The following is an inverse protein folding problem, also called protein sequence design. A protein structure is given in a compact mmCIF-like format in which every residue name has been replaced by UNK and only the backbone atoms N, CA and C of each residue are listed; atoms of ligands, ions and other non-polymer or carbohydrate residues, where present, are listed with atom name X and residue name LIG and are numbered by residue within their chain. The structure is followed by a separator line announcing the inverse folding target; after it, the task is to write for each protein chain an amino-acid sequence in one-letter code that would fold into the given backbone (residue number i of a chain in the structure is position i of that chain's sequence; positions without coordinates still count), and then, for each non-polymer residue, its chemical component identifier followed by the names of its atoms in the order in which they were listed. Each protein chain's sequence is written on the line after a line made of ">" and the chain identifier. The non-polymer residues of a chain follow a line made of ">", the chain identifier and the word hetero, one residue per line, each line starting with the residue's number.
data_IF_824598901312
#
_entry.id   IF_824598901312
#
_cell.length_a   1.000
_cell.length_b   1.000
_cell.length_c   1.000
_cell.angle_alpha   90.00
_cell.angle_beta   90.00
_cell.angle_gamma   90.00
#
_symmetry.space_group_name_H-M   'P 1'
#
loop_
_entity.id
_entity.type
_entity.pdbx_description
1 polymer ?
#
# COMPACT_ATOMS: atom_id res chain seq x y z
N UNK A 1 -1.68 6.59 14.37
CA UNK A 1 -2.35 5.46 13.05
C UNK A 1 -2.23 4.05 13.90
N UNK A 2 -2.96 3.04 13.56
CA UNK A 2 -2.88 1.45 14.23
C UNK A 2 -2.01 0.99 13.51
N UNK A 3 -1.19 -0.22 13.54
CA UNK A 3 -0.79 -1.20 12.83
C UNK A 3 -1.55 -1.97 12.05
N UNK A 4 -1.86 -1.43 10.86
CA UNK A 4 -2.70 -2.74 9.93
C UNK A 4 -2.01 -3.92 10.58
N UNK A 5 -2.58 -5.01 11.27
CA UNK A 5 -2.09 -6.69 11.38
C UNK A 5 -3.04 -6.91 10.41
N UNK A 6 -2.37 -7.97 9.95
CA UNK A 6 -3.81 -8.56 8.92
C UNK A 6 -4.17 -10.15 9.82
N UNK A 7 -5.01 -10.58 9.82
CA UNK A 7 -5.40 -11.36 10.90
C UNK A 7 -5.50 -12.80 9.83
N UNK A 8 -5.22 -14.28 10.46
CA UNK A 8 -5.02 -15.48 9.78
C UNK A 8 -6.54 -15.55 9.23
N UNK A 9 -7.58 -14.97 9.77
CA UNK A 9 -9.07 -15.39 9.51
C UNK A 9 -9.35 -14.11 7.68
N UNK A 10 -8.45 -13.04 7.96
CA UNK A 10 -8.69 -12.44 6.66
C UNK A 10 -7.89 -13.06 5.45
N UNK A 11 -6.71 -13.52 5.73
CA UNK A 11 -5.51 -13.68 4.66
C UNK A 11 -6.55 -15.07 4.42
N UNK A 12 -6.79 -15.95 5.13
CA UNK A 12 -7.43 -17.26 4.37
C UNK A 12 -8.72 -17.36 3.60
N UNK A 13 -9.65 -16.25 4.32
CA UNK A 13 -10.58 -15.93 3.63
C UNK A 13 -10.26 -15.03 1.91
N UNK A 14 -9.19 -14.51 1.58
CA UNK A 14 -8.91 -13.87 0.50
C UNK A 14 -8.21 -15.03 -0.03
N UNK A 15 -7.53 -15.79 0.18
CA UNK A 15 -7.08 -16.86 -0.33
C UNK A 15 -8.08 -18.06 -1.38
N UNK A 16 -8.85 -18.36 0.06
CA UNK A 16 -10.08 -19.11 -0.39
C UNK A 16 -11.07 -18.77 -1.79
N UNK A 17 -10.88 -17.28 -1.68
CA UNK A 17 -11.93 -16.55 -2.84
C UNK A 17 -10.65 -16.39 -4.11
N UNK A 18 -9.44 -16.31 -4.35
CA UNK A 18 -8.62 -16.11 -5.27
C UNK A 18 -7.96 -17.35 -5.77
N UNK A 19 -8.52 -18.84 -4.58
CA UNK A 19 -8.25 -19.88 -5.25
C UNK A 19 -9.66 -20.36 -6.09
N UNK A 20 -10.57 -19.89 -5.57
CA UNK A 20 -11.99 -20.57 -5.94
C UNK A 20 -11.98 -20.00 -7.38
N UNK A 21 -11.45 -18.32 -7.66
CA UNK A 21 -12.21 -17.97 -8.85
C UNK A 21 -10.82 -18.59 -10.39
N UNK A 22 -9.55 -19.28 -9.79
CA UNK A 22 -8.52 -19.79 -10.45
C UNK A 22 -9.53 -20.87 -11.03
N UNK A 23 -9.55 -21.84 -10.13
CA UNK A 23 -10.20 -23.19 -10.46
C UNK A 23 -11.80 -23.44 -10.77
N UNK A 24 -12.72 -22.70 -10.34
CA UNK A 24 -13.85 -22.62 -10.87
C UNK A 24 -14.16 -22.68 -12.66
N UNK A 25 -14.83 -23.65 -13.20
CA UNK A 25 -15.48 -24.18 -12.62
C UNK A 25 -15.16 -25.89 -12.20
N UNK A 26 -13.70 -26.30 -12.92
CA UNK A 26 -13.42 -27.97 -13.36
C UNK A 26 -11.97 -27.89 -12.78
N UNK A 27 -11.62 -27.25 -12.20
CA UNK A 27 -10.22 -27.04 -11.56
C UNK A 27 -9.06 -26.88 -12.42
N UNK A 28 -7.70 -27.58 -11.92
CA UNK A 28 -6.76 -27.52 -13.37
C UNK A 28 -6.94 -28.44 -14.22
N UNK A 29 -7.52 -28.66 -15.37
CA UNK A 29 -7.61 -29.66 -16.61
C UNK A 29 -5.87 -29.86 -17.08
N UNK A 30 -4.70 -29.37 -16.93
CA UNK A 30 -4.00 -28.88 -17.49
C UNK A 30 -2.93 -29.92 -16.59
N UNK A 31 -2.84 -29.79 -14.96
CA UNK A 31 -2.59 -30.78 -14.32
C UNK A 31 -3.17 -31.68 -14.09
N UNK A 32 -4.26 -32.07 -14.44
CA UNK A 32 -5.22 -33.04 -14.64
C UNK A 32 -4.74 -34.34 -15.24
N UNK A 33 -3.52 -34.38 -16.15
CA UNK A 33 -2.63 -35.24 -17.53
C UNK A 33 -2.04 -35.64 -17.03
N UNK A 34 -1.26 -35.25 -15.32
CA UNK A 34 -0.20 -36.07 -14.39
C UNK A 34 -1.06 -37.43 -13.88
N UNK A 35 -0.66 -38.46 -14.61
CA UNK A 35 -0.90 -39.34 -14.07
C UNK A 35 -0.28 -39.94 -13.17
N UNK A 36 1.23 -39.86 -12.76
CA UNK A 36 1.74 -39.74 -11.50
C UNK A 36 2.74 -38.49 -10.92
N UNK A 37 2.09 -38.02 -9.86
CA UNK A 37 2.52 -37.08 -9.19
C UNK A 37 3.46 -37.91 -8.13
N UNK A 38 4.41 -36.73 -7.56
CA UNK A 38 5.37 -37.34 -6.89
C UNK A 38 5.96 -35.88 -5.60
N UNK A 39 6.37 -36.50 -4.82
CA UNK A 39 6.48 -35.35 -3.59
C UNK A 39 7.92 -35.03 -4.14
N UNK A 40 8.05 -33.25 -4.57
CA UNK A 40 8.97 -32.96 -5.09
C UNK A 40 8.90 -31.53 -3.80
N UNK A 41 10.21 -30.94 -4.32
CA UNK A 41 10.45 -29.50 -3.38
C UNK A 41 11.12 -28.33 -4.61
N UNK A 42 10.05 -27.27 -4.34
CA UNK A 42 10.33 -25.93 -4.97
C UNK A 42 10.57 -25.18 -4.53
N UNK A 43 11.51 -23.77 -5.15
CA UNK A 43 11.86 -23.12 -4.61
C UNK A 43 10.83 -21.77 -4.91
N UNK A 44 10.87 -21.09 -4.42
CA UNK A 44 10.42 -19.72 -4.90
C UNK A 44 11.28 -18.63 -4.60
N UNK A 45 11.55 -18.07 -5.79
CA UNK A 45 12.52 -17.26 -6.29
C UNK A 45 12.27 -15.77 -6.32
N UNK A 46 12.80 -14.52 -6.12
CA UNK A 46 12.46 -13.31 -6.46
C UNK A 46 13.32 -12.81 -7.68
N UNK A 47 12.79 -12.74 -9.00
CA UNK A 47 13.36 -12.62 -10.26
C UNK A 47 13.92 -11.17 -9.94
N UNK A 48 13.99 -9.96 -9.32
CA UNK A 48 14.23 -8.96 -9.58
C UNK A 48 14.57 -8.31 -7.49
N UNK A 49 15.59 -7.12 -7.28
CA UNK A 49 15.83 -6.78 -6.26
C UNK A 49 14.30 -5.91 -5.63
N UNK A 50 14.16 -6.47 -4.39
CA UNK A 50 12.96 -5.70 -3.94
C UNK A 50 12.58 -5.72 -2.50
N UNK A 51 11.26 -4.90 -1.41
CA UNK A 51 11.49 -5.80 -0.57
C UNK A 51 9.98 -6.57 -0.66
N UNK A 52 9.96 -7.64 0.60
CA UNK A 52 9.06 -9.14 0.31
C UNK A 52 8.03 -8.16 1.13
N UNK A 53 6.55 -8.75 0.55
CA UNK A 53 5.23 -8.67 1.25
C UNK A 53 4.20 -9.76 0.72
N UNK A 54 3.61 -10.24 1.48
CA UNK A 54 2.64 -11.50 1.04
C UNK A 54 3.24 -12.56 1.07
N UNK A 55 4.69 -13.03 2.23
CA UNK A 55 4.32 -14.66 3.05
C UNK A 55 3.48 -15.38 3.04
N UNK A 56 2.71 -14.80 4.33
CA UNK A 56 1.71 -15.29 4.69
C UNK A 56 0.38 -15.65 3.80
N UNK A 57 0.34 -15.43 2.43
CA UNK A 57 -0.59 -15.26 1.43
C UNK A 57 -0.64 -16.44 0.88
N UNK A 58 0.94 -16.62 0.55
CA UNK A 58 1.50 -17.82 -0.51
C UNK A 58 1.50 -18.97 0.07
N UNK A 59 1.91 -18.87 1.64
CA UNK A 59 1.85 -20.06 3.02
C UNK A 59 0.46 -20.32 2.61
N UNK A 60 -0.92 -19.57 2.93
CA UNK A 60 -1.86 -19.98 3.33
C UNK A 60 -2.58 -20.44 1.86
N UNK A 61 -1.98 -20.16 0.89
CA UNK A 61 -2.82 -20.58 -0.79
C UNK A 61 -2.16 -22.42 -0.52
N UNK A 62 -1.03 -22.58 -0.06
CA UNK A 62 -0.45 -23.97 -0.45
C UNK A 62 -1.24 -24.57 1.01
N UNK A 63 -1.79 -24.45 1.66
CA UNK A 63 -1.83 -25.00 3.12
C UNK A 63 -3.67 -25.49 3.23
N UNK A 64 -3.87 -24.07 2.71
CA UNK A 64 -5.60 -24.11 2.56
C UNK A 64 -5.64 -25.41 1.24
N UNK A 65 -5.30 -25.47 0.13
CA UNK A 65 -5.10 -26.21 -0.98
C UNK A 65 -5.14 -27.82 -0.41
N UNK A 66 -3.93 -27.92 0.25
CA UNK A 66 -3.28 -29.58 0.91
C UNK A 66 -2.57 -28.57 1.78
N UNK A 67 -2.83 -29.17 3.04
CA UNK A 67 -2.69 -29.20 4.47
C UNK A 67 -1.12 -30.12 4.70
N UNK A 68 -0.64 -31.13 3.72
CA UNK A 68 0.27 -31.92 3.77
C UNK A 68 1.78 -31.20 2.88
N UNK A 69 1.08 -29.88 2.01
CA UNK A 69 2.42 -29.17 1.85
C UNK A 69 3.26 -28.41 2.75
N UNK A 70 4.03 -28.82 2.92
CA UNK A 70 5.44 -27.65 3.74
C UNK A 70 6.00 -26.96 2.99
N UNK A 71 5.57 -25.33 3.84
CA UNK A 71 6.29 -24.27 3.39
C UNK A 71 6.57 -23.56 4.31
N UNK A 72 8.49 -23.53 3.88
CA UNK A 72 9.81 -23.22 4.92
C UNK A 72 10.09 -21.54 4.63
N UNK A 73 9.83 -20.93 5.28
CA UNK A 73 9.84 -19.08 5.10
C UNK A 73 11.66 -19.28 4.84
N UNK A 74 11.93 -18.39 3.99
CA UNK A 74 13.18 -17.86 4.25
C UNK A 74 13.48 -16.96 4.00
N UNK A 75 12.79 -15.74 3.85
CA UNK A 75 12.63 -14.42 3.65
C UNK A 75 11.32 -14.04 4.80
N UNK A 76 10.90 -13.33 5.81
CA UNK A 76 9.91 -12.24 6.24
C UNK A 76 9.29 -11.32 5.30
N UNK A 77 8.14 -11.32 5.25
CA UNK A 77 7.42 -9.78 4.81
C UNK A 77 8.71 -8.68 5.78
N UNK A 78 8.64 -7.68 4.96
CA UNK A 78 9.66 -6.18 5.12
C UNK A 78 10.95 -6.80 4.62
N UNK A 79 11.53 -7.79 4.74
CA UNK A 79 12.60 -8.11 4.20
C UNK A 79 13.24 -7.81 2.88
N UNK A 80 14.15 -6.97 2.65
CA UNK A 80 14.94 -6.63 1.72
C UNK A 80 15.37 -7.80 0.70
N UNK A 81 15.70 -8.33 -0.40
CA UNK A 81 15.77 -9.39 -1.75
C UNK A 81 16.36 -8.47 -2.46
N UNK A 82 17.53 -9.36 -3.32
CA UNK A 82 18.17 -9.37 -4.60
C UNK A 82 18.07 -10.37 -5.10
N UNK A 83 18.13 -10.27 -6.55
CA UNK A 83 17.73 -11.21 -8.22
C UNK A 83 18.38 -12.34 -7.21
N UNK A 84 17.40 -13.40 -7.46
CA UNK A 84 18.12 -14.80 -7.51
C UNK A 84 17.93 -15.55 -6.05
N UNK A 85 17.62 -14.49 -4.92
CA UNK A 85 17.91 -15.07 -3.35
C UNK A 85 16.14 -16.08 -3.52
N UNK A 86 16.29 -17.25 -2.89
CA UNK A 86 15.26 -17.80 -2.57
C UNK A 86 14.56 -17.43 -1.30
N UNK A 87 13.23 -17.14 -1.58
CA UNK A 87 12.53 -16.79 -0.37
C UNK A 87 11.41 -17.61 0.37
N UNK A 88 11.12 -18.45 -0.18
CA UNK A 88 10.68 -20.09 0.56
C UNK A 88 11.00 -21.02 -0.23
N UNK A 89 10.63 -22.00 0.46
CA UNK A 89 10.88 -23.38 -0.12
C UNK A 89 9.65 -24.14 -0.26
N UNK A 90 9.22 -24.92 -0.78
CA UNK A 90 7.83 -25.97 -0.85
C UNK A 90 7.36 -26.89 -1.22
N UNK A 91 7.67 -27.82 -0.30
CA UNK A 91 7.63 -29.24 -0.10
C UNK A 91 6.39 -30.39 -0.18
N UNK A 92 5.82 -30.80 -1.39
CA UNK A 92 4.88 -31.82 -1.70
C UNK A 92 4.53 -32.39 -2.99
N UNK A 93 3.40 -32.83 -2.80
CA UNK A 93 2.90 -33.27 -3.64
C UNK A 93 2.85 -32.46 -5.18
N UNK A 94 4.11 -32.82 -6.28
CA UNK A 94 4.23 -31.73 -7.26
C UNK A 94 2.67 -30.85 -7.82
N UNK A 95 2.04 -31.93 -8.35
CA UNK A 95 0.53 -31.49 -8.89
C UNK A 95 0.06 -30.60 -7.90
N UNK A 96 -0.35 -30.63 -6.83
CA UNK A 96 -1.20 -29.56 -5.82
C UNK A 96 -0.12 -28.61 -5.50
N UNK A 97 1.16 -28.43 -5.71
CA UNK A 97 1.77 -27.60 -5.73
C UNK A 97 2.38 -26.40 -6.99
N UNK A 98 2.11 -27.16 -7.86
CA UNK A 98 1.39 -26.50 -9.12
C UNK A 98 0.37 -25.80 -9.68
N UNK A 99 -0.94 -26.49 -9.29
CA UNK A 99 -2.16 -25.61 -8.55
C UNK A 99 -2.31 -24.71 -8.32
N UNK A 100 -1.48 -24.18 -7.06
CA UNK A 100 -1.52 -23.32 -6.46
C UNK A 100 -0.54 -22.12 -6.88
N UNK A 101 0.26 -22.36 -7.69
CA UNK A 101 1.76 -21.98 -8.07
C UNK A 101 1.18 -20.25 -8.34
N UNK A 102 -0.12 -20.02 -8.96
CA UNK A 102 -0.12 -18.63 -9.82
C UNK A 102 -1.00 -17.90 -8.77
N UNK A 103 -1.82 -18.52 -7.73
CA UNK A 103 -2.40 -17.91 -6.62
C UNK A 103 -1.23 -16.95 -5.98
N UNK A 104 -0.44 -18.27 -5.72
CA UNK A 104 0.63 -17.79 -4.41
C UNK A 104 1.62 -16.71 -4.69
N UNK A 105 2.22 -17.13 -6.62
CA UNK A 105 3.08 -16.13 -7.08
C UNK A 105 2.08 -14.68 -6.90
N UNK A 106 0.83 -14.77 -7.54
CA UNK A 106 0.35 -13.10 -7.29
C UNK A 106 -0.29 -12.37 -6.74
N UNK A 107 -0.38 -13.17 -4.82
CA UNK A 107 -0.31 -12.78 -3.48
C UNK A 107 1.64 -11.60 -3.49
N UNK A 108 2.48 -12.57 -3.63
CA UNK A 108 3.68 -12.17 -3.29
C UNK A 108 4.19 -11.10 -4.43
N UNK A 109 3.76 -10.89 -5.44
CA UNK A 109 4.15 -10.16 -6.54
C UNK A 109 3.49 -8.69 -6.37
N UNK A 110 2.17 -8.45 -6.19
CA UNK A 110 1.18 -7.57 -5.58
C UNK A 110 1.87 -6.71 -4.68
N UNK A 111 2.15 -7.70 -3.75
CA UNK A 111 2.12 -6.76 -2.28
C UNK A 111 3.43 -6.63 -2.09
N UNK A 112 4.77 -7.44 -2.76
CA UNK A 112 5.79 -6.90 -2.72
C UNK A 112 6.57 -5.64 -4.22
N UNK A 113 5.67 -6.04 -4.95
CA UNK A 113 5.70 -4.67 -5.92
C UNK A 113 5.24 -3.54 -5.16
N UNK A 114 4.08 -3.34 -4.33
CA UNK A 114 3.62 -2.30 -3.78
C UNK A 114 5.21 -1.94 -2.66
N UNK A 115 5.29 -2.58 -1.66
CA UNK A 115 6.27 -2.40 -0.71
C UNK A 115 7.47 -1.64 -1.25
N UNK A 116 7.93 -2.53 -2.38
CA UNK A 116 9.21 -2.58 -3.45
C UNK A 116 9.01 -0.81 -3.87
N UNK A 117 7.76 -0.58 -4.67
CA UNK A 117 7.63 0.77 -5.23
C UNK A 117 7.27 1.88 -4.11
N UNK A 118 6.75 1.79 -2.73
CA UNK A 118 6.84 2.65 -1.59
C UNK A 118 8.16 2.80 -1.14
N UNK A 119 9.45 1.84 -0.92
CA UNK A 119 10.36 1.97 -0.85
C UNK A 119 11.86 2.87 -1.61
N UNK A 120 11.28 3.18 -2.75
CA UNK A 120 11.95 3.72 -4.18
C UNK A 120 11.65 5.35 -3.66
N UNK A 121 10.24 5.46 -3.20
CA UNK A 121 10.03 7.09 -2.88
C UNK A 121 10.67 7.49 -1.07
N UNK A 122 10.47 6.21 -0.26
CA UNK A 122 11.12 6.61 1.32
C UNK A 122 12.38 6.46 0.96
N UNK A 123 13.13 6.38 -0.08
CA UNK A 123 14.81 6.13 0.07
C UNK A 123 15.41 7.37 -0.80
N UNK A 124 14.10 8.29 -1.61
CA UNK A 124 14.67 8.86 -2.13
C UNK A 124 14.65 10.64 -1.01
N UNK A 125 13.72 10.72 -0.49
CA UNK A 125 13.55 11.80 0.43
C UNK A 125 14.59 11.92 1.92
N UNK A 126 15.09 10.55 2.21
CA UNK A 126 16.34 10.53 3.36
C UNK A 126 15.20 11.43 4.77
N UNK A 127 14.42 10.76 5.21
CA UNK A 127 13.72 10.73 6.69
C UNK A 127 13.09 12.56 6.04
N UNK A 128 13.44 12.85 5.20
CA UNK A 128 12.99 14.54 5.88
C UNK A 128 11.48 15.09 5.42
N UNK A 129 10.97 13.90 5.04
CA UNK A 129 8.79 14.24 4.94
C UNK A 129 9.33 12.79 5.02
N UNK A 130 7.45 12.49 5.36
CA UNK A 130 6.64 11.11 5.75
C UNK A 130 6.14 10.84 4.35
N UNK A 131 6.38 9.60 3.37
CA UNK A 131 5.70 9.36 2.34
C UNK A 131 4.51 8.65 2.79
N UNK A 132 3.12 8.71 2.09
CA UNK A 132 1.75 8.33 2.64
C UNK A 132 1.16 7.74 1.32
N UNK A 133 0.42 6.91 1.71
CA UNK A 133 -0.63 6.32 0.36
C UNK A 133 -2.22 7.34 0.53
N UNK A 134 -2.76 7.21 -0.16
CA UNK A 134 -4.08 7.47 -0.03
C UNK A 134 -5.28 6.70 -0.26
N UNK A 135 -6.48 6.93 -0.19
CA UNK A 135 -7.58 6.02 -0.52
C UNK A 135 -7.75 5.79 -2.05
N UNK A 136 -6.87 6.24 -2.70
CA UNK A 136 -6.64 5.39 -4.61
C UNK A 136 -6.26 4.38 -4.25
N UNK A 137 -7.18 3.67 -4.20
CA UNK A 137 -6.65 1.97 -3.82
C UNK A 137 -7.40 0.79 -5.11
N UNK A 138 -7.11 -0.39 -5.55
CA UNK A 138 -7.84 -0.97 -6.39
C UNK A 138 -9.37 -1.81 -5.29
N UNK A 139 -10.58 -1.70 -5.58
CA UNK A 139 -11.52 -2.05 -4.77
C UNK A 139 -11.19 -3.32 -4.62
N UNK A 140 -11.45 -3.93 -3.01
CA UNK A 140 -11.19 -4.73 -1.83
C UNK A 140 -9.82 -5.15 -1.56
N UNK A 141 -8.99 -4.20 -1.87
CA UNK A 141 -7.69 -4.38 -1.54
C UNK A 141 -6.95 -3.38 -0.91
N UNK A 142 -7.69 -2.44 -0.45
CA UNK A 142 -7.53 -1.70 -0.17
C UNK A 142 -6.53 -1.98 1.92
N UNK A 143 -7.00 -3.08 2.70
CA UNK A 143 -6.31 -3.69 3.24
C UNK A 143 -4.58 -4.05 3.19
N UNK A 144 -4.62 -4.74 2.27
CA UNK A 144 -2.80 -5.60 1.48
C UNK A 144 -2.15 -4.44 1.53
N UNK A 145 -3.11 -3.47 0.36
CA UNK A 145 -2.10 -2.37 -0.40
C UNK A 145 -1.93 -1.72 0.59
N UNK A 146 -2.48 -1.34 1.62
CA UNK A 146 -2.08 -0.19 3.08
C UNK A 146 -0.84 -1.32 3.93
N UNK A 147 -1.21 -2.46 3.51
CA UNK A 147 0.00 -3.15 4.78
C UNK A 147 1.05 -3.36 3.79
N UNK A 148 1.26 -3.37 2.25
CA UNK A 148 2.44 -3.27 1.45
C UNK A 148 3.11 -2.07 1.69
N UNK A 149 2.29 -1.04 1.43
CA UNK A 149 2.97 0.43 1.95
C UNK A 149 3.58 0.57 3.04
N UNK A 150 3.08 0.00 4.49
CA UNK A 150 4.01 0.07 5.49
C UNK A 150 5.36 -0.75 5.24
N UNK A 151 5.27 -1.95 4.74
CA UNK A 151 6.40 -2.65 4.85
C UNK A 151 7.52 -1.86 4.08
N UNK A 152 7.17 -1.02 2.63
CA UNK A 152 8.12 -0.28 1.93
C UNK A 152 8.88 0.71 2.99
N UNK A 153 8.52 1.06 4.19
CA UNK A 153 8.58 2.13 4.67
C UNK A 153 7.80 3.31 4.81
N UNK A 154 6.51 3.21 4.36
CA UNK A 154 5.61 4.42 4.33
C UNK A 154 4.65 4.25 5.28
N UNK A 155 3.81 5.53 5.68
CA UNK A 155 2.80 5.18 6.13
C UNK A 155 1.50 5.45 5.84
N UNK A 156 0.04 5.34 6.20
CA UNK A 156 -1.24 5.72 5.66
C UNK A 156 -1.59 6.47 5.83
N UNK A 157 -2.72 7.18 4.76
CA UNK A 157 -3.69 8.45 5.00
C UNK A 157 -4.99 7.29 5.67
N UNK A 158 -5.96 8.74 6.23
CA UNK A 158 -7.27 8.03 6.77
C UNK A 158 -7.10 6.54 6.01
N UNK A 159 -8.40 5.44 6.69
CA UNK A 159 -8.55 4.25 5.82
C UNK A 159 -9.37 4.05 5.22
N UNK A 160 -11.06 5.24 5.73
CA UNK A 160 -12.16 4.83 4.88
C UNK A 160 -12.56 6.12 5.50
N UNK A 161 -13.51 6.76 4.93
CA UNK A 161 -14.57 7.93 4.84
C UNK A 161 -14.99 8.33 6.26
N UNK A 162 -14.89 7.31 7.26
CA UNK A 162 -15.48 7.71 8.68
C UNK A 162 -14.00 7.83 9.58
N UNK A 163 -12.86 7.70 9.54
CA UNK A 163 -11.51 7.26 9.82
C UNK A 163 -10.92 8.83 10.36
N UNK A 164 -11.56 9.73 9.58
CA UNK A 164 -10.60 11.47 9.32
C UNK A 164 -11.59 12.11 8.42
N UNK A 165 -11.86 13.39 9.17
CA UNK A 165 -12.18 14.46 8.13
C UNK A 165 -11.15 14.58 7.08
N UNK A 166 -11.39 15.26 6.19
CA UNK A 166 -11.02 15.07 4.95
C UNK A 166 -11.56 16.27 4.00
N UNK A 167 -11.77 17.40 4.06
CA UNK A 167 -12.33 19.23 3.42
C UNK A 167 -11.76 18.95 2.13
N UNK A 168 -12.34 19.01 1.12
CA UNK A 168 -11.90 19.06 -0.54
C UNK A 168 -12.12 19.82 -1.15
N UNK A 169 -11.95 20.71 -2.44
CA UNK A 169 -12.82 21.27 -3.12
C UNK A 169 -13.81 20.88 -3.57
N UNK A 170 -14.47 19.86 -4.02
CA UNK A 170 -16.22 19.28 -3.94
C UNK A 170 -16.44 19.80 -3.24
N UNK A 171 -16.44 19.67 -1.36
CA UNK A 171 -17.33 20.12 -0.80
C UNK A 171 -17.09 21.70 -0.79
N UNK A 172 -16.15 22.59 -1.06
CA UNK A 172 -16.21 24.15 -0.96
C UNK A 172 -17.18 24.37 -2.26
N UNK A 173 -17.06 23.94 -2.70
CA UNK A 173 -18.19 23.77 -4.20
C UNK A 173 -19.85 24.45 -3.92
N UNK A 174 -19.91 23.65 -2.53
CA UNK A 174 -21.20 23.62 -2.50
C UNK A 174 -21.22 24.79 -1.39
N UNK A 175 -20.07 25.13 -0.37
CA UNK A 175 -20.26 25.82 0.99
C UNK A 175 -19.16 26.53 0.82
N UNK A 176 -18.74 27.53 2.25
CA UNK A 176 -17.52 27.99 2.64
C UNK A 176 -16.82 27.37 3.45
N UNK A 177 -14.94 27.57 2.64
CA UNK A 177 -14.54 26.64 3.25
C UNK A 177 -14.20 27.03 5.16
N UNK A 178 -14.47 27.93 5.64
CA UNK A 178 -14.37 28.54 6.87
C UNK A 178 -15.35 28.13 7.27
N UNK A 179 -16.81 27.79 7.22
CA UNK A 179 -17.71 27.21 8.13
C UNK A 179 -17.40 25.40 7.50
N UNK A 180 -16.71 24.98 6.95
CA UNK A 180 -17.08 23.39 7.01
C UNK A 180 -15.55 23.20 8.06
N UNK A 181 -14.95 23.82 7.88
CA UNK A 181 -13.79 23.62 9.27
C UNK A 181 -14.44 23.74 10.46
N UNK A 182 -15.13 24.73 10.69
CA UNK A 182 -15.68 25.23 12.25
C UNK A 182 -16.68 24.12 12.87
N UNK A 183 -17.39 23.63 11.03
CA UNK A 183 -18.06 22.84 11.67
C UNK A 183 -17.76 21.29 11.36
N UNK A 184 -17.02 21.28 11.09
CA UNK A 184 -16.00 19.88 11.13
C UNK A 184 -15.33 19.53 12.89
N UNK A 185 -14.99 21.00 13.36
CA UNK A 185 -14.28 21.24 14.71
C UNK A 185 -15.07 21.14 16.00
N UNK A 186 -16.73 21.06 15.29
CA UNK A 186 -17.50 21.04 16.27
C UNK A 186 -17.94 19.77 16.34
N UNK A 187 -17.95 19.31 15.16
CA UNK A 187 -18.48 17.92 14.90
C UNK A 187 -17.53 16.44 15.04
N UNK A 188 -15.80 16.84 15.49
CA UNK A 188 -15.36 15.66 15.01
C UNK A 188 -14.96 14.73 16.39
N UNK A 189 -15.38 14.66 17.48
CA UNK A 189 -15.39 14.03 18.15
C UNK A 189 -14.15 12.91 18.41
N UNK A 190 -13.07 13.62 18.49
CA UNK A 190 -11.79 13.00 18.80
C UNK A 190 -11.01 12.53 17.37
N UNK A 191 -11.47 12.55 16.11
CA UNK A 191 -11.15 12.39 15.00
C UNK A 191 -10.25 13.66 14.28
N UNK A 192 -9.35 13.25 13.61
CA UNK A 192 -8.76 13.87 12.97
C UNK A 192 -9.12 15.03 12.00
N UNK A 193 -8.47 16.06 11.40
CA UNK A 193 -9.53 16.95 10.52
C UNK A 193 -8.05 17.44 9.56
N UNK A 194 -8.36 17.57 7.86
CA UNK A 194 -7.26 17.54 6.88
C UNK A 194 -8.22 18.29 6.16
N UNK A 195 -7.20 19.31 5.78
CA UNK A 195 -8.76 20.42 5.04
C UNK A 195 -7.37 20.55 3.92
N UNK A 196 -7.98 20.36 2.63
CA UNK A 196 -7.35 20.46 1.25
C UNK A 196 -7.14 21.48 1.28
N UNK A 197 -6.55 22.74 0.29
CA UNK A 197 -5.96 24.11 -0.18
C UNK A 197 -5.40 24.00 -1.52
N UNK A 198 -5.89 24.98 -2.23
CA UNK A 198 -5.56 25.23 -3.92
C UNK A 198 -4.56 26.05 -4.32
N UNK A 199 -4.58 26.85 -3.24
CA UNK A 199 -4.05 28.34 -3.12
C UNK A 199 -3.75 29.10 -1.77
N UNK A 200 -2.63 29.81 -2.10
CA UNK A 200 -2.35 30.67 -1.04
C UNK A 200 -3.86 31.84 -0.41
N UNK A 201 -4.79 31.75 -1.17
CA UNK A 201 -5.71 33.04 -0.36
C UNK A 201 -6.28 31.75 0.17
N UNK A 202 -6.67 30.24 -0.18
CA UNK A 202 -7.56 29.65 0.48
C UNK A 202 -6.79 29.58 2.16
N UNK A 203 -5.41 28.66 2.08
CA UNK A 203 -4.58 28.78 2.92
C UNK A 203 -4.58 30.29 4.08
N UNK A 204 -4.40 31.01 3.38
CA UNK A 204 -5.35 32.15 4.29
C UNK A 204 -6.53 32.59 5.13
N UNK A 205 -7.41 32.31 4.29
CA UNK A 205 -8.54 32.05 5.24
C UNK A 205 -8.26 31.71 6.14
N UNK A 206 -8.11 30.18 6.43
CA UNK A 206 -8.36 29.49 7.70
C UNK A 206 -7.44 29.56 8.36
N UNK A 207 -6.05 30.34 8.87
CA UNK A 207 -5.36 30.63 9.38
C UNK A 207 -6.13 30.83 10.72
N UNK A 208 -5.02 30.63 11.87
CA UNK A 208 -5.71 30.78 12.83
C UNK A 208 -6.83 29.53 13.13
N UNK A 209 -7.87 29.24 12.76
CA UNK A 209 -8.45 28.07 12.92
C UNK A 209 -7.86 26.68 13.35
N UNK A 210 -8.13 26.01 14.58
CA UNK A 210 -7.62 25.22 15.25
C UNK A 210 -7.68 23.76 14.83
N UNK A 211 -7.12 23.15 13.53
CA UNK A 211 -7.22 21.65 13.20
C UNK A 211 -6.02 21.35 12.80
N UNK A 212 -5.76 19.95 12.30
CA UNK A 212 -4.60 18.73 12.67
C UNK A 212 -3.94 18.98 10.91
N UNK A 213 -4.25 18.93 10.03
CA UNK A 213 -3.18 18.90 8.88
C UNK A 213 -3.83 19.57 7.86
N UNK A 214 -3.30 20.72 7.16
CA UNK A 214 -3.00 21.08 5.85
C UNK A 214 -3.01 20.85 4.63
N UNK A 215 -3.57 20.32 3.55
CA UNK A 215 -2.88 19.57 1.92
C UNK A 215 -2.84 20.30 1.27
N UNK A 216 -1.70 20.55 0.78
CA UNK A 216 -1.54 21.45 -0.66
C UNK A 216 -2.03 20.64 -1.64
N UNK A 217 -2.53 20.55 -2.36
CA UNK A 217 -3.21 20.03 -3.72
C UNK A 217 -2.79 20.38 -5.15
N UNK A 218 -1.99 19.83 -5.67
CA UNK A 218 -1.25 19.83 -7.18
C UNK A 218 -0.65 21.70 -7.19
N UNK A 219 -0.18 22.29 -5.88
CA UNK A 219 0.44 23.39 -5.87
C UNK A 219 1.86 22.91 -6.64
N UNK A 220 2.87 24.43 -7.18
CA UNK A 220 4.17 24.09 -8.22
C UNK A 220 4.74 24.34 -6.33
N UNK A 221 6.11 23.90 -6.34
CA UNK A 221 7.19 24.15 -5.75
C UNK A 221 7.39 25.67 -4.92
N UNK A 222 7.10 26.39 -5.72
CA UNK A 222 7.24 28.30 -4.97
C UNK A 222 6.08 28.11 -3.55
N UNK A 223 4.92 27.97 -4.53
CA UNK A 223 3.70 27.70 -3.67
C UNK A 223 3.81 26.85 -2.62
N UNK A 224 4.25 25.89 -2.81
CA UNK A 224 4.23 24.63 -1.62
C UNK A 224 5.46 25.20 -0.34
N UNK A 225 6.55 25.78 -1.20
CA UNK A 225 7.33 26.55 -0.20
C UNK A 225 6.86 27.81 0.68
N UNK A 226 6.30 28.50 -0.12
CA UNK A 226 5.11 30.16 0.99
C UNK A 226 4.28 29.15 1.72
N UNK A 227 3.26 28.05 1.58
CA UNK A 227 2.50 27.74 2.22
C UNK A 227 3.07 27.01 3.86
N UNK A 228 3.85 26.30 2.98
CA UNK A 228 4.95 25.85 4.76
C UNK A 228 5.28 26.63 5.22
N UNK A 229 6.20 27.90 4.70
CA UNK A 229 6.28 28.66 5.69
C UNK A 229 5.27 29.52 6.49
N UNK A 230 4.21 29.36 6.01
CA UNK A 230 3.36 30.43 7.00
C UNK A 230 2.25 29.24 8.15
N UNK A 231 2.40 27.92 7.36
CA UNK A 231 1.32 26.80 7.98
C UNK A 231 2.05 26.20 8.69
N UNK A 232 3.52 25.47 8.68
CA UNK A 232 3.80 24.50 9.66
C UNK A 232 4.28 25.09 11.02
N UNK A 233 4.02 26.24 11.61
CA UNK A 233 3.92 26.09 13.05
C UNK A 233 2.71 26.10 13.78
N UNK A 234 1.47 25.97 12.79
CA UNK A 234 0.01 25.42 13.20
C UNK A 234 -0.35 24.13 12.63
N UNK A 235 -0.10 23.64 11.70
CA UNK A 235 -0.17 22.59 11.49
C UNK A 235 0.51 21.40 10.73
N UNK A 236 0.16 20.26 10.70
CA UNK A 236 0.92 19.53 9.81
C UNK A 236 0.56 19.83 8.52
N UNK A 237 1.53 19.48 7.84
CA UNK A 237 1.90 20.33 6.48
C UNK A 237 2.24 18.55 5.42
N UNK A 238 1.29 18.95 4.50
CA UNK A 238 0.79 17.38 3.49
C UNK A 238 0.85 18.39 2.13
N UNK A 239 2.02 17.40 0.87
CA UNK A 239 2.02 18.12 -0.38
C UNK A 239 0.99 16.42 -0.49
N UNK A 240 0.22 17.27 -1.76
CA UNK A 240 -0.66 15.94 -2.99
C UNK A 240 -0.41 16.92 -4.24
N UNK A 241 -0.67 15.53 -5.31
CA UNK A 241 -0.64 15.76 -6.54
C UNK A 241 0.36 15.31 -7.14
N UNK A 242 0.02 14.57 -8.27
CA UNK A 242 1.25 14.30 -9.30
C UNK A 242 2.20 14.36 -8.85
N UNK A 243 2.56 13.41 -8.13
CA UNK A 243 3.87 12.63 -7.60
C UNK A 243 4.73 11.77 -7.56
N UNK A 244 5.54 11.91 -7.89
CA UNK A 244 6.65 10.91 -8.77
C UNK A 244 8.05 10.82 -8.46
N UNK A 245 8.46 9.89 -9.01
CA UNK A 245 10.25 9.64 -8.74
C UNK A 245 10.94 10.76 -9.19
N UNK A 246 10.10 11.41 -9.74
CA UNK A 246 11.08 11.93 -10.78
C UNK A 246 11.32 13.56 -9.79
N UNK A 247 9.99 14.00 -9.90
CA UNK A 247 9.98 15.37 -8.82
C UNK A 247 9.72 15.17 -6.93
N UNK A 248 9.72 14.09 -6.33
CA UNK A 248 9.39 14.01 -5.12
C UNK A 248 10.55 14.51 -4.09
N UNK A 249 11.99 14.62 -4.78
CA UNK A 249 13.13 15.11 -4.47
C UNK A 249 12.86 16.55 -4.23
N UNK A 250 12.27 17.11 -5.07
CA UNK A 250 12.11 18.66 -4.78
C UNK A 250 10.91 19.16 -3.78
N UNK A 251 9.82 18.69 -3.88
CA UNK A 251 8.73 18.35 -3.08
C UNK A 251 8.94 18.70 -1.94
N UNK A 252 9.98 16.89 -1.28
CA UNK A 252 10.61 16.90 0.46
C UNK A 252 11.77 18.16 0.57
N UNK A 253 12.00 18.80 -0.20
CA UNK A 253 12.83 19.88 -0.05
C UNK A 253 12.29 21.43 0.37
N UNK A 254 10.95 21.23 0.19
CA UNK A 254 9.98 22.16 1.00
C UNK A 254 10.01 22.85 2.00
N UNK A 255 9.62 21.07 2.68
CA UNK A 255 9.65 21.22 4.01
C UNK A 255 8.43 20.31 4.91
N UNK A 256 7.85 20.14 3.70
CA UNK A 256 6.28 19.61 3.74
C UNK A 256 6.95 18.23 5.02
N UNK A 257 5.76 17.96 5.84
CA UNK A 257 6.06 16.72 6.99
C UNK A 257 5.78 15.89 6.43
N UNK A 258 4.65 15.70 5.29
CA UNK A 258 4.25 14.42 4.70
C UNK A 258 3.83 14.84 3.63
N UNK A 259 3.76 13.70 2.85
CA UNK A 259 3.57 13.35 0.82
C UNK A 259 2.95 12.54 0.66
N UNK A 260 1.61 12.55 0.07
CA UNK A 260 0.53 11.85 -0.28
C UNK A 260 1.20 11.30 -1.65
N UNK A 261 1.47 10.05 -2.17
CA UNK A 261 1.74 9.52 -3.42
C UNK A 261 0.02 8.64 -3.35
N UNK A 262 -0.87 8.95 -4.77
CA UNK A 262 -1.36 7.96 -5.11
C UNK A 262 -0.76 6.64 -5.78
N UNK A 263 -0.05 6.67 -6.79
CA UNK A 263 0.78 5.74 -7.71
C UNK A 263 1.35 4.56 -6.70
N UNK A 264 1.47 4.74 -5.57
CA UNK A 264 2.07 3.54 -4.99
C UNK A 264 0.67 2.53 -4.19
N UNK A 265 -0.18 2.96 -4.45
CA UNK A 265 -1.25 1.65 -4.42
C UNK A 265 -2.16 1.53 -5.67
N UNK A 266 -2.12 2.62 -6.35
CA UNK A 266 -3.15 2.37 -7.72
C UNK A 266 -2.16 1.77 -9.15
N UNK A 267 -1.03 2.26 -9.25
CA UNK A 267 -0.31 1.90 -10.35
C UNK A 267 1.32 1.00 -9.71
N UNK A 268 1.49 0.79 -8.77
CA UNK A 268 2.65 0.15 -8.43
C UNK A 268 3.00 -0.73 -9.27
N UNK A 269 4.12 -1.34 -9.94
CA UNK A 269 4.30 -2.00 -10.73
C UNK A 269 4.52 -3.22 -9.70
N UNK A 270 4.24 -4.79 -10.32
CA UNK A 270 4.36 -6.19 -9.67
C UNK A 270 5.90 -6.64 -9.43
N UNK A 271 5.89 -6.72 -8.66
CA UNK A 271 7.02 -7.94 -8.49
C UNK A 271 7.31 -9.10 -8.82
N UNK A 272 8.42 -9.20 -9.89
CA UNK A 272 8.36 -10.99 -10.58
C UNK A 272 9.10 -11.91 -9.47
N UNK A 273 8.25 -13.27 -9.63
CA UNK A 273 9.08 -14.05 -8.74
C UNK A 273 8.81 -15.24 -9.56
N UNK A 274 9.31 -16.54 -9.39
CA UNK A 274 9.07 -17.75 -10.00
C UNK A 274 9.37 -18.76 -9.04
N UNK A 275 8.57 -19.83 -9.49
CA UNK A 275 8.87 -20.89 -8.74
C UNK A 275 9.41 -22.69 -9.53
N UNK A 276 10.27 -22.78 -8.83
CA UNK A 276 11.27 -24.02 -9.89
C UNK A 276 11.35 -24.85 -8.75
N UNK A 277 11.89 -26.40 -9.30
CA UNK A 277 12.57 -27.26 -8.85
C UNK A 277 13.96 -27.26 -8.32
#
# INVERSE_FOLDING_TARGET
>A
MSKIILSKNFINNSVKLALNEDLYPSGDITSNLIKKSSIKTFKIIANQNGIIGGIQFAKSTFKIFDNNIQFHIKKKDGSQVKKGQIIAMVKGDSKNILICERVALNYLSHISGIASYTNKFVKLIKGKSKICCTRKTIPNLRVIQKYAVKLGGGTNHRFNLSDEYLIKDNHIASSDLKFLVQKAIKNKKGKKITVEVDNLKQLKSIMGIKFNTVLFDNMNIENIKMCVKLAKKYYETEASGNITLKNIKSVSRTGVDRISVGSITHSAPAMDFKLEI
#
